data_IF_705271342361
#
_entry.id   IF_705271342361
#
_cell.length_a   1.000
_cell.length_b   1.000
_cell.length_c   1.000
_cell.angle_alpha   90.00
_cell.angle_beta   90.00
_cell.angle_gamma   90.00
#
_symmetry.space_group_name_H-M   'P 1'
#
loop_
_entity.id
_entity.type
_entity.pdbx_description
1 polymer ?
#
# COMPACT_ATOMS: atom_id res chain seq x y z
N UNK A 1 11.16 15.03 10.99
CA UNK A 1 11.23 13.84 11.60
C UNK A 1 11.81 13.80 13.14
N UNK A 2 12.96 14.10 13.73
CA UNK A 2 13.55 13.85 14.75
C UNK A 2 13.35 14.63 15.95
N UNK A 3 12.89 15.70 15.49
CA UNK A 3 12.09 16.61 16.44
C UNK A 3 10.87 16.22 17.21
N UNK A 4 10.15 15.56 16.42
CA UNK A 4 8.71 14.92 16.58
C UNK A 4 8.98 13.59 17.22
N UNK A 5 10.08 12.45 16.93
CA UNK A 5 9.98 11.52 17.85
C UNK A 5 11.12 11.55 18.97
N UNK A 6 11.62 12.87 19.20
CA UNK A 6 12.41 12.73 20.55
C UNK A 6 12.04 12.96 21.83
N UNK A 7 10.74 12.99 21.87
CA UNK A 7 9.98 13.13 23.23
C UNK A 7 9.48 11.84 23.37
N UNK A 8 9.11 10.70 22.42
CA UNK A 8 8.55 9.37 22.83
C UNK A 8 9.95 8.62 23.24
N UNK A 9 9.62 8.50 24.85
CA UNK A 9 11.37 7.80 25.33
C UNK A 9 11.38 6.13 25.65
N UNK A 10 9.74 6.05 25.23
CA UNK A 10 9.11 4.34 25.52
C UNK A 10 9.60 3.92 24.37
N UNK A 11 9.72 4.92 23.09
CA UNK A 11 9.98 4.09 21.93
C UNK A 11 11.52 4.52 21.40
N UNK A 12 12.15 3.11 20.77
CA UNK A 12 13.29 3.26 20.24
C UNK A 12 13.31 3.43 18.99
N UNK A 13 13.97 4.66 17.91
CA UNK A 13 14.53 4.46 16.87
C UNK A 13 15.38 4.14 16.17
N UNK A 14 15.62 3.65 14.92
CA UNK A 14 16.17 3.43 13.72
C UNK A 14 16.60 4.70 12.87
N UNK A 15 17.06 5.13 12.87
CA UNK A 15 17.13 6.34 11.76
C UNK A 15 18.33 5.73 10.75
N UNK A 16 18.33 5.83 9.76
CA UNK A 16 19.03 5.49 8.05
C UNK A 16 19.01 6.56 7.25
N UNK A 17 19.99 7.64 6.98
CA UNK A 17 19.52 8.59 6.28
C UNK A 17 21.42 8.54 5.45
N UNK A 18 21.27 9.19 4.23
CA UNK A 18 22.12 9.52 3.63
C UNK A 18 23.46 10.19 3.99
N UNK A 19 22.46 11.54 4.42
CA UNK A 19 23.85 12.31 5.58
C UNK A 19 24.65 12.49 6.29
N UNK A 20 23.68 10.51 7.41
CA UNK A 20 25.11 10.35 8.32
C UNK A 20 25.88 9.43 7.96
N UNK A 21 27.17 9.63 8.08
CA UNK A 21 28.58 9.13 7.73
C UNK A 21 29.16 7.97 8.80
N UNK A 22 28.51 8.14 10.07
CA UNK A 22 29.10 7.17 11.53
C UNK A 22 27.98 7.29 12.11
N UNK A 23 27.69 6.17 12.68
CA UNK A 23 26.26 5.52 13.45
C UNK A 23 26.62 6.57 15.50
N UNK A 24 25.50 7.15 15.82
CA UNK A 24 25.88 7.87 16.77
C UNK A 24 24.11 7.56 17.25
N UNK A 25 24.07 7.59 18.80
CA UNK A 25 23.01 7.92 19.38
C UNK A 25 22.36 9.47 20.14
N UNK A 26 21.51 9.54 19.75
CA UNK A 26 21.26 11.01 20.49
C UNK A 26 19.71 10.81 21.02
N UNK A 27 19.23 10.76 22.13
CA UNK A 27 18.27 10.43 22.82
C UNK A 27 18.00 9.07 22.69
N UNK A 28 16.71 8.63 22.43
CA UNK A 28 15.77 7.40 21.59
C UNK A 28 16.40 7.36 20.37
N UNK A 29 16.72 8.14 19.89
CA UNK A 29 17.21 8.36 17.99
C UNK A 29 18.66 7.59 17.87
N UNK A 30 18.85 5.58 17.18
CA UNK A 30 20.10 5.57 16.85
C UNK A 30 20.07 5.74 15.33
N UNK A 31 21.19 6.96 14.88
CA UNK A 31 21.63 7.21 13.76
C UNK A 31 22.66 5.92 12.97
N UNK A 32 21.99 5.56 11.77
CA UNK A 32 23.10 5.04 11.10
C UNK A 32 23.05 5.33 9.66
N UNK A 33 24.61 5.34 8.98
CA UNK A 33 24.72 5.59 7.87
C UNK A 33 23.91 4.67 6.51
N UNK A 34 23.58 4.71 5.46
CA UNK A 34 22.95 3.72 4.39
C UNK A 34 23.86 2.16 4.77
N UNK A 35 23.37 1.51 4.44
CA UNK A 35 23.70 -0.01 4.69
C UNK A 35 22.87 -1.29 4.85
N UNK A 36 22.92 -2.21 3.60
CA UNK A 36 21.82 -3.27 3.38
C UNK A 36 21.42 -3.99 4.76
N UNK A 37 22.51 -4.57 4.99
CA UNK A 37 22.80 -5.49 6.25
C UNK A 37 22.15 -4.84 7.61
N UNK A 38 22.61 -3.73 7.98
CA UNK A 38 22.31 -2.94 9.05
C UNK A 38 20.77 -2.68 9.39
N UNK A 39 20.06 -1.74 7.88
CA UNK A 39 18.66 -1.82 7.93
C UNK A 39 17.92 -3.10 7.95
N UNK A 40 18.33 -3.98 7.21
CA UNK A 40 17.34 -5.73 7.32
C UNK A 40 17.27 -6.08 8.26
N UNK A 41 18.71 -6.12 9.52
CA UNK A 41 18.58 -6.45 10.99
C UNK A 41 17.96 -5.71 11.49
N UNK A 42 18.01 -4.27 11.35
CA UNK A 42 16.97 -3.35 11.75
C UNK A 42 15.80 -3.92 12.07
N UNK A 43 15.07 -3.92 10.66
CA UNK A 43 13.73 -4.61 9.77
C UNK A 43 13.42 -5.65 11.02
N UNK A 44 14.38 -6.65 10.82
CA UNK A 44 13.47 -8.07 11.07
C UNK A 44 13.79 -7.64 12.96
N UNK A 45 13.89 -6.90 13.83
CA UNK A 45 13.96 -6.70 15.21
C UNK A 45 13.08 -5.70 15.25
N UNK A 46 12.68 -4.74 14.36
CA UNK A 46 11.62 -3.62 14.76
C UNK A 46 10.41 -4.18 14.88
N UNK A 47 9.43 -3.00 15.71
CA UNK A 47 7.75 -3.39 15.92
C UNK A 47 7.06 -3.11 14.19
N UNK A 48 7.77 -2.21 13.47
CA UNK A 48 7.29 -1.23 12.09
C UNK A 48 8.52 -0.61 11.60
N UNK A 49 7.75 0.02 10.87
CA UNK A 49 8.89 0.78 9.78
C UNK A 49 7.91 2.18 9.60
N UNK A 50 8.83 3.06 9.34
CA UNK A 50 7.94 4.74 8.60
C UNK A 50 8.92 4.64 7.42
N UNK A 51 8.54 4.59 6.29
CA UNK A 51 8.94 4.86 5.44
C UNK A 51 8.17 5.55 4.19
N UNK A 52 9.02 6.16 3.20
CA UNK A 52 8.42 7.03 1.92
C UNK A 52 7.34 6.28 1.12
N UNK A 53 7.22 4.74 1.28
CA UNK A 53 6.54 4.24 0.59
C UNK A 53 7.36 3.75 -1.33
N UNK A 54 8.42 3.58 -1.60
CA UNK A 54 9.08 2.72 -2.08
C UNK A 54 8.66 1.20 -2.43
N UNK A 55 8.74 0.72 -3.53
CA UNK A 55 8.67 -0.81 -3.68
C UNK A 55 9.23 -2.09 -3.11
N UNK A 56 10.52 -1.95 -2.42
CA UNK A 56 11.14 -2.85 -1.68
C UNK A 56 10.75 -2.81 -0.12
N UNK A 57 10.83 -1.66 0.54
CA UNK A 57 10.93 -1.60 1.62
C UNK A 57 9.66 -1.95 2.46
N UNK A 58 8.42 -1.69 1.92
CA UNK A 58 7.26 -1.93 2.11
C UNK A 58 6.83 -3.53 1.98
N UNK A 59 7.56 -3.99 0.77
CA UNK A 59 7.22 -5.13 0.18
C UNK A 59 7.49 -6.08 1.65
N UNK A 60 8.91 -5.85 1.60
CA UNK A 60 10.44 -6.82 3.23
C UNK A 60 9.14 -6.64 4.40
N UNK A 61 8.58 -5.39 4.90
CA UNK A 61 7.70 -5.16 6.13
C UNK A 61 6.45 -5.90 5.89
N UNK A 62 5.68 -6.05 4.63
CA UNK A 62 4.58 -7.16 4.90
C UNK A 62 4.81 -8.21 5.00
N UNK A 63 5.93 -8.81 4.34
CA UNK A 63 6.09 -10.48 4.13
C UNK A 63 6.67 -10.58 5.95
N UNK A 64 7.43 -9.65 6.26
CA UNK A 64 7.85 -9.69 8.14
C UNK A 64 6.54 -8.93 8.94
N UNK A 65 5.59 -9.35 8.20
CA UNK A 65 4.41 -8.70 9.45
C UNK A 65 4.34 -7.14 10.48
N UNK A 66 5.08 -6.59 9.54
CA UNK A 66 5.32 -5.18 10.63
C UNK A 66 4.55 -4.09 10.56
N UNK A 67 4.28 -3.45 11.46
CA UNK A 67 3.61 -2.16 11.30
C UNK A 67 4.05 -1.12 10.13
N UNK A 68 3.29 -0.74 9.24
CA UNK A 68 3.53 -0.02 7.85
C UNK A 68 2.86 1.28 8.14
N UNK A 69 3.83 2.26 8.22
CA UNK A 69 3.65 4.11 8.07
C UNK A 69 4.61 4.41 6.98
N UNK A 70 3.86 5.30 6.21
CA UNK A 70 4.15 5.82 5.09
C UNK A 70 3.76 7.33 5.11
N UNK A 71 5.03 7.96 4.48
CA UNK A 71 4.77 9.23 4.00
C UNK A 71 5.37 9.86 2.86
N UNK A 72 4.38 9.54 1.65
CA UNK A 72 5.00 9.46 0.23
C UNK A 72 5.52 10.69 0.09
N UNK A 73 7.15 10.78 -0.32
CA UNK A 73 8.13 12.51 -0.83
C UNK A 73 6.82 12.82 -2.13
N UNK A 74 6.87 14.35 -1.82
CA UNK A 74 6.08 15.63 -2.76
C UNK A 74 6.44 15.40 -4.20
N UNK A 75 5.70 14.95 -5.10
CA UNK A 75 6.48 14.52 -6.49
C UNK A 75 6.49 13.43 -7.09
N UNK A 76 6.40 12.32 -6.06
CA UNK A 76 6.88 11.55 -6.61
C UNK A 76 5.62 9.95 -7.02
N UNK A 77 5.01 10.40 -8.16
CA UNK A 77 3.81 9.79 -8.32
C UNK A 77 3.89 8.06 -7.72
N UNK A 78 4.39 7.32 -7.95
CA UNK A 78 5.02 6.29 -7.98
C UNK A 78 4.39 5.81 -6.51
N UNK A 79 5.76 6.52 -5.60
CA UNK A 79 5.11 6.54 -3.74
C UNK A 79 3.72 6.66 -3.27
N UNK A 80 2.87 7.68 -4.18
CA UNK A 80 1.68 7.75 -3.61
C UNK A 80 0.61 6.68 -4.44
N UNK A 81 1.04 5.93 -5.74
CA UNK A 81 0.02 4.82 -5.96
C UNK A 81 0.70 3.53 -4.95
N UNK A 82 1.83 3.23 -4.40
CA UNK A 82 2.20 2.72 -3.76
C UNK A 82 1.67 2.59 -2.19
N UNK A 83 1.35 4.19 -1.73
CA UNK A 83 0.60 4.33 -0.11
C UNK A 83 -0.71 3.98 -0.12
N UNK A 84 -1.43 4.23 -1.67
CA UNK A 84 -2.84 3.81 -1.76
C UNK A 84 -3.12 2.56 -1.60
N UNK A 85 -2.28 1.40 -2.25
CA UNK A 85 -2.37 0.34 -2.12
C UNK A 85 -1.84 -0.55 -1.03
N UNK A 86 -0.75 0.23 0.12
CA UNK A 86 -0.46 0.08 1.55
C UNK A 86 -1.45 0.30 2.29
N UNK A 87 -2.57 1.49 1.75
CA UNK A 87 -3.81 1.46 2.98
C UNK A 87 -4.61 0.02 3.04
N UNK A 88 -4.65 -0.79 2.14
CA UNK A 88 -5.42 -1.75 1.94
C UNK A 88 -5.09 -2.90 2.72
N UNK A 89 -3.52 -2.77 2.89
CA UNK A 89 -2.86 -3.74 3.53
C UNK A 89 -2.66 -3.34 5.53
N UNK A 90 -3.36 -2.21 5.59
CA UNK A 90 -3.44 -1.95 6.71
C UNK A 90 -2.63 -0.91 7.33
N UNK A 91 -1.92 -0.33 6.54
CA UNK A 91 -1.03 0.79 6.61
C UNK A 91 -1.72 1.72 6.88
N UNK A 92 -0.27 2.78 7.53
CA UNK A 92 -1.07 4.19 8.33
C UNK A 92 0.15 5.15 7.13
N UNK A 93 -0.87 5.92 6.18
CA UNK A 93 -0.27 6.73 4.90
C UNK A 93 -0.65 7.90 5.33
N UNK A 94 0.25 8.81 5.74
CA UNK A 94 0.47 10.27 6.32
C UNK A 94 1.21 11.42 5.27
N UNK A 95 0.10 12.37 4.66
CA UNK A 95 0.65 13.17 3.84
C UNK A 95 1.82 14.04 4.35
N UNK A 96 2.48 14.28 5.35
CA UNK A 96 2.69 15.86 6.10
C UNK A 96 3.18 15.79 6.97
N UNK A 97 4.46 15.98 7.72
CA UNK A 97 5.11 16.00 9.33
C UNK A 97 4.78 17.47 9.83
N UNK A 98 3.80 17.07 10.46
CA UNK A 98 3.56 18.05 11.31
C UNK A 98 3.87 18.12 13.17
N UNK A 99 3.07 19.20 13.37
CA UNK A 99 3.16 19.21 14.73
C UNK A 99 2.47 17.91 15.95
N UNK A 100 1.43 16.78 15.08
CA UNK A 100 1.16 16.46 15.73
C UNK A 100 1.28 15.20 15.48
N UNK A 101 2.35 15.02 14.41
CA UNK A 101 3.05 13.71 13.81
C UNK A 101 4.00 12.72 15.09
N UNK A 102 3.93 13.53 16.26
CA UNK A 102 4.41 11.76 17.56
C UNK A 102 3.58 11.61 17.80
N UNK A 103 2.33 12.48 18.23
CA UNK A 103 1.36 11.59 18.67
C UNK A 103 0.52 10.74 17.91
N UNK A 104 0.33 10.90 16.62
CA UNK A 104 -0.06 9.64 15.60
C UNK A 104 1.08 8.76 15.96
N UNK A 105 2.27 8.43 15.59
CA UNK A 105 3.27 7.85 15.42
C UNK A 105 2.94 7.08 16.93
N UNK A 106 2.33 7.52 17.88
CA UNK A 106 2.58 7.18 19.88
C UNK A 106 1.35 6.19 19.54
N UNK A 107 0.16 6.71 18.78
CA UNK A 107 -1.07 5.74 18.86
C UNK A 107 -0.86 4.56 17.94
N UNK A 108 -0.62 5.01 16.99
CA UNK A 108 -0.52 4.05 15.78
C UNK A 108 0.74 3.04 16.32
N UNK A 109 1.64 2.94 17.21
CA UNK A 109 2.54 2.19 17.64
C UNK A 109 2.04 1.44 18.69
N UNK A 110 1.48 1.98 19.64
CA UNK A 110 0.40 1.24 21.27
C UNK A 110 -0.55 0.47 20.58
N UNK A 111 -1.63 0.70 19.53
CA UNK A 111 -2.88 0.05 19.52
C UNK A 111 -2.26 -0.67 18.55
N UNK A 112 -3.27 -2.11 19.13
CA UNK A 112 -3.02 -3.61 18.62
C UNK A 112 -4.39 -2.67 16.89
N UNK A 113 -3.25 -2.88 16.16
CA UNK A 113 -3.69 -3.24 14.67
C UNK A 113 -3.36 -4.35 14.18
N UNK A 114 -4.23 -5.00 13.16
CA UNK A 114 -4.12 -6.45 12.62
C UNK A 114 -3.29 -5.96 11.37
N UNK A 115 -2.17 -6.05 11.37
CA UNK A 115 -1.26 -6.21 9.92
C UNK A 115 -1.94 -7.16 9.09
N UNK A 116 -2.29 -7.15 7.91
CA UNK A 116 -2.38 -8.11 7.37
C UNK A 116 -1.20 -9.00 6.54
N UNK A 117 -1.07 -9.50 7.88
CA UNK A 117 -0.32 -10.57 7.15
C UNK A 117 -1.00 -11.97 6.30
N UNK A 118 -2.12 -12.15 6.62
CA UNK A 118 -2.70 -13.35 6.05
C UNK A 118 -2.87 -13.19 4.68
N UNK A 119 -2.38 -12.56 4.05
CA UNK A 119 -1.94 -12.16 2.25
C UNK A 119 -0.73 -12.96 2.03
N UNK A 120 -0.25 -12.85 2.95
CA UNK A 120 1.41 -13.54 2.27
C UNK A 120 1.66 -15.31 3.31
N UNK A 121 0.42 -15.89 3.61
CA UNK A 121 0.92 -17.19 3.72
C UNK A 121 1.48 -18.31 3.63
N UNK A 122 0.89 -17.89 2.01
CA UNK A 122 0.58 -19.03 0.94
C UNK A 122 1.73 -18.83 -0.08
N UNK A 123 2.55 -17.98 0.17
CA UNK A 123 3.57 -17.03 -0.86
C UNK A 123 4.67 -17.70 -1.87
N UNK A 124 4.41 -19.14 -1.70
CA UNK A 124 5.22 -19.93 -2.65
C UNK A 124 4.50 -19.42 -4.03
N UNK A 125 6.10 -19.83 -4.85
CA UNK A 125 5.63 -19.52 -6.59
C UNK A 125 4.14 -20.20 -7.03
N UNK A 126 3.88 -20.90 -6.65
CA UNK A 126 2.80 -22.16 -7.03
C UNK A 126 1.52 -21.68 -6.72
N UNK A 127 1.48 -20.94 -5.27
CA UNK A 127 0.25 -20.49 -4.40
C UNK A 127 0.29 -19.18 -4.95
N UNK A 128 1.53 -18.23 -5.27
CA UNK A 128 1.10 -16.49 -6.13
C UNK A 128 0.30 -16.93 -7.67
N UNK A 129 1.13 -17.91 -8.74
CA UNK A 129 0.59 -18.27 -9.67
C UNK A 129 -0.74 -18.47 -9.84
N UNK A 130 -1.01 -19.62 -8.86
CA UNK A 130 -2.55 -20.09 -8.79
C UNK A 130 -3.27 -19.19 -8.02
N UNK A 131 -3.49 -18.67 -7.19
CA UNK A 131 -3.72 -16.86 -6.84
C UNK A 131 -4.45 -15.81 -7.85
N UNK A 132 -3.01 -15.62 -9.27
CA UNK A 132 -2.93 -14.82 -10.20
C UNK A 132 -3.91 -15.56 -11.23
N UNK A 133 -4.17 -16.86 -11.75
CA UNK A 133 -4.67 -17.66 -12.20
C UNK A 133 -6.21 -17.65 -11.89
N UNK A 134 -6.89 -17.85 -10.73
CA UNK A 134 -7.72 -17.77 -10.15
C UNK A 134 -8.06 -16.20 -10.41
N UNK A 135 -7.46 -15.11 -10.13
CA UNK A 135 -8.20 -13.67 -10.42
C UNK A 135 -8.26 -13.51 -11.66
N UNK A 136 -7.34 -13.71 -13.12
CA UNK A 136 -7.57 -13.63 -14.18
C UNK A 136 -9.06 -14.26 -14.84
N UNK A 137 -9.35 -15.94 -14.40
CA UNK A 137 -10.67 -16.46 -14.75
C UNK A 137 -11.34 -15.78 -14.45
N UNK A 138 -11.41 -15.06 -13.18
CA UNK A 138 -13.16 -14.50 -12.95
C UNK A 138 -12.91 -12.91 -13.36
N UNK A 139 -12.10 -12.49 -13.61
CA UNK A 139 -12.06 -11.58 -14.44
C UNK A 139 -12.47 -11.64 -15.75
N UNK A 140 -12.01 -12.48 -16.33
CA UNK A 140 -13.00 -12.80 -17.77
C UNK A 140 -13.97 -13.37 -17.79
N UNK A 141 -14.53 -13.70 -16.49
CA UNK A 141 -15.79 -14.13 -16.89
C UNK A 141 -17.03 -13.08 -16.55
N UNK A 142 -16.25 -12.00 -15.73
CA UNK A 142 -17.26 -10.72 -15.49
C UNK A 142 -16.99 -10.19 -16.74
N UNK A 143 -16.16 -10.03 -17.49
CA UNK A 143 -16.07 -9.28 -19.08
C UNK A 143 -17.12 -9.96 -19.81
N UNK A 144 -17.04 -11.70 -20.14
CA UNK A 144 -17.85 -12.44 -20.90
C UNK A 144 -19.33 -12.02 -20.56
N UNK A 145 -19.71 -11.84 -19.17
CA UNK A 145 -21.29 -11.74 -18.79
C UNK A 145 -22.13 -10.25 -18.99
N UNK A 146 -20.63 -8.97 -19.17
CA UNK A 146 -21.06 -7.82 -19.14
C UNK A 146 -21.07 -7.77 -21.34
N UNK A 147 -20.87 -8.60 -22.17
CA UNK A 147 -21.14 -8.73 -23.30
C UNK A 147 -22.11 -9.64 -23.88
N UNK A 148 -22.83 -10.39 -22.37
CA UNK A 148 -24.14 -11.08 -22.90
C UNK A 148 -25.24 -10.08 -22.18
N UNK A 149 -25.08 -9.07 -22.09
CA UNK A 149 -26.22 -8.52 -21.21
C UNK A 149 -26.54 -7.21 -22.28
N UNK A 150 -25.88 -6.84 -23.34
CA UNK A 150 -26.82 -6.00 -24.52
C UNK A 150 -28.47 -6.63 -25.25
N UNK A 151 -29.66 -6.52 -24.72
CA UNK A 151 -30.26 -6.61 -25.09
C UNK A 151 -30.01 -6.71 -26.88
N UNK A 152 -30.69 -8.04 -27.38
CA UNK A 152 -31.23 -7.71 -28.41
C UNK A 152 -32.36 -6.70 -29.01
N UNK A 153 -31.75 -5.98 -29.93
CA UNK A 153 -32.55 -4.95 -30.54
C UNK A 153 -33.34 -6.25 -31.46
N UNK A 154 -34.65 -6.24 -30.93
CA UNK A 154 -35.83 -6.79 -31.75
C UNK A 154 -37.21 -5.88 -31.86
N UNK A 155 -37.61 -5.52 -32.89
CA UNK A 155 -38.85 -5.32 -33.55
C UNK A 155 -39.22 -3.86 -32.66
N UNK A 156 -39.49 -3.02 -34.12
CA UNK A 156 -40.76 -2.60 -34.36
C UNK A 156 -40.86 -1.14 -35.35
N UNK A 157 -40.85 -0.99 -36.96
CA UNK A 157 -41.68 -0.35 -37.68
C UNK A 157 -42.24 -0.97 -38.36
N UNK A 158 -43.57 -1.41 -38.31
CA UNK A 158 -44.71 -1.25 -39.23
C UNK A 158 -45.17 0.11 -39.78
N UNK A 159 -44.84 0.50 -41.24
CA UNK A 159 -45.00 1.26 -41.81
C UNK A 159 -46.69 0.79 -42.35
N UNK A 160 -47.95 2.06 -42.18
CA UNK A 160 -49.11 1.65 -42.42
C UNK A 160 -49.32 1.68 -44.17
N UNK A 161 -50.17 0.93 -44.38
CA UNK A 161 -50.44 0.96 -46.03
C UNK A 161 -51.96 1.43 -45.87
N UNK A 162 -51.43 2.98 -46.91
CA UNK A 162 -53.22 3.33 -48.07
C UNK A 162 -52.51 4.02 -48.90
N UNK A 163 -52.46 3.30 -50.28
CA UNK A 163 -53.42 3.66 -51.21
C UNK A 163 -53.32 5.10 -52.64
N UNK A 164 -53.50 4.30 -53.50
CA UNK A 164 -53.36 5.14 -54.64
C UNK A 164 -54.26 5.99 -54.92
N UNK A 165 -54.49 7.35 -55.28
CA UNK A 165 -54.92 7.69 -56.57
C UNK A 165 -54.61 9.04 -56.83
N UNK A 166 -54.77 9.70 -58.52
CA UNK A 166 -54.67 11.22 -59.03
C UNK A 166 -55.15 12.15 -58.93
N UNK A 167 -54.03 13.45 -59.00
CA UNK A 167 -54.87 14.65 -59.01
C UNK A 167 -54.85 15.39 -57.76
#
# INVERSE_FOLDING_TARGET
MYKQVKSLTHLKFHIFSSGIKEKKLVHNCQFFPLGKECFSHSMIHAKGIITGGGFETPAEALYLGKKIMVIPIKGQYEQKCNAEALREFGAEVISEIDIHFGATIDRFFHEPKETTQRYFQDSTNEGIVDQLMKIAIKALHNYKRQETSLPAETEAFAAPAASSLEI
#
